data_IF_252607788819
#
_entry.id   IF_252607788819
#
_cell.length_a   1.000
_cell.length_b   1.000
_cell.length_c   1.000
_cell.angle_alpha   90.00
_cell.angle_beta   90.00
_cell.angle_gamma   90.00
#
_symmetry.space_group_name_H-M   'P 1'
#
loop_
_entity.id
_entity.type
_entity.pdbx_description
1 polymer ?
#
# COMPACT_ATOMS: atom_id res chain seq x y z
N UNK A 1 -3.15 -13.92 -5.70
CA UNK A 1 -4.46 -14.52 -5.44
C UNK A 1 -5.67 -14.33 -6.32
N UNK A 2 -5.92 -14.87 -7.29
CA UNK A 2 -7.01 -14.43 -8.43
C UNK A 2 -8.25 -15.94 -7.82
N UNK A 3 -9.34 -14.39 -7.00
CA UNK A 3 -10.26 -15.04 -6.89
C UNK A 3 -11.45 -14.93 -8.32
N UNK A 4 -11.71 -16.00 -9.20
CA UNK A 4 -12.88 -15.40 -10.13
C UNK A 4 -13.96 -16.30 -9.81
N UNK A 5 -15.22 -15.53 -8.79
CA UNK A 5 -16.52 -15.80 -8.54
C UNK A 5 -17.75 -16.05 -9.67
N UNK A 6 -18.10 -16.62 -10.58
CA UNK A 6 -19.63 -16.90 -10.97
C UNK A 6 -20.51 -17.22 -10.25
N UNK A 7 -21.60 -16.26 -10.55
CA UNK A 7 -23.14 -16.66 -9.65
C UNK A 7 -23.53 -17.50 -10.09
N UNK A 8 -24.56 -18.00 -9.00
CA UNK A 8 -25.40 -19.01 -9.29
C UNK A 8 -26.81 -18.40 -10.32
N UNK A 9 -27.34 -19.54 -10.72
CA UNK A 9 -28.43 -18.96 -12.23
C UNK A 9 -29.75 -18.93 -10.91
N UNK A 10 -29.95 -19.55 -9.86
CA UNK A 10 -31.28 -19.39 -9.19
C UNK A 10 -31.81 -18.40 -7.96
N UNK A 11 -31.05 -17.06 -8.20
CA UNK A 11 -31.54 -16.23 -6.78
C UNK A 11 -32.22 -14.99 -7.19
N UNK A 12 -33.83 -14.69 -6.98
CA UNK A 12 -34.60 -14.00 -7.25
C UNK A 12 -35.57 -13.89 -5.90
N UNK A 13 -34.78 -12.47 -4.89
CA UNK A 13 -35.04 -12.06 -4.12
C UNK A 13 -35.26 -10.31 -4.46
N UNK A 14 -36.33 -9.53 -4.03
CA UNK A 14 -35.96 -7.77 -4.49
C UNK A 14 -34.67 -7.39 -3.51
N UNK A 15 -34.36 -6.58 -3.99
CA UNK A 15 -33.48 -5.54 -3.50
C UNK A 15 -34.29 -4.10 -2.50
N UNK A 16 -34.06 -4.06 -1.64
CA UNK A 16 -34.71 -2.54 -0.77
C UNK A 16 -34.24 -1.42 -1.27
N UNK A 17 -35.24 -0.75 -1.72
CA UNK A 17 -35.02 0.35 -2.31
C UNK A 17 -34.71 1.76 -0.58
N UNK A 18 -33.22 1.79 -0.45
CA UNK A 18 -32.92 2.95 0.11
C UNK A 18 -33.26 4.67 0.03
N UNK A 19 -33.42 5.35 0.90
CA UNK A 19 -33.86 6.72 0.02
C UNK A 19 -33.06 7.15 0.39
N UNK A 20 -31.83 7.88 -0.43
CA UNK A 20 -31.06 9.18 -0.68
C UNK A 20 -31.46 10.23 0.01
N UNK A 21 -31.43 10.69 1.44
CA UNK A 21 -31.65 11.98 2.13
C UNK A 21 -31.00 11.66 3.41
N UNK A 22 -29.76 11.58 3.33
CA UNK A 22 -28.98 12.27 4.60
C UNK A 22 -28.21 13.14 4.04
N UNK A 23 -28.81 14.40 5.22
CA UNK A 23 -28.26 15.91 4.92
C UNK A 23 -26.50 15.78 5.58
N UNK A 24 -25.38 16.29 5.42
CA UNK A 24 -24.46 16.30 6.39
C UNK A 24 -24.89 17.53 7.35
N UNK A 25 -24.52 17.71 8.99
CA UNK A 25 -24.36 19.15 9.09
C UNK A 25 -23.43 20.01 9.42
N UNK A 26 -23.74 20.88 8.74
CA UNK A 26 -22.15 21.75 8.66
C UNK A 26 -22.00 22.38 9.82
N UNK A 27 -21.03 22.98 10.15
CA UNK A 27 -20.13 23.58 11.29
C UNK A 27 -20.55 23.21 13.07
N UNK A 28 -19.51 23.36 13.60
CA UNK A 28 -19.21 23.70 14.78
C UNK A 28 -18.07 24.19 14.50
N UNK A 29 -18.19 25.28 15.05
CA UNK A 29 -16.68 26.03 15.20
C UNK A 29 -15.48 26.13 16.37
N UNK A 30 -14.30 25.55 15.79
CA UNK A 30 -13.34 26.44 16.90
C UNK A 30 -12.67 27.34 16.61
N UNK A 31 -12.34 28.40 17.48
CA UNK A 31 -11.62 29.19 17.05
C UNK A 31 -10.39 29.33 17.63
N UNK A 32 -9.41 29.75 17.01
CA UNK A 32 -8.06 29.51 17.02
C UNK A 32 -7.30 31.15 17.40
N UNK A 33 -7.47 31.69 18.54
CA UNK A 33 -6.36 33.08 18.56
C UNK A 33 -4.67 33.07 18.11
N UNK A 34 -4.35 34.21 17.63
CA UNK A 34 -3.02 34.01 17.10
C UNK A 34 -1.51 34.68 18.70
N UNK A 35 -1.18 33.81 18.62
CA UNK A 35 -0.25 34.41 19.67
C UNK A 35 0.89 34.14 18.87
N UNK A 36 1.75 35.81 19.76
CA UNK A 36 2.63 36.64 19.03
C UNK A 36 4.00 35.85 18.97
N UNK A 37 5.60 35.73 18.41
CA UNK A 37 6.76 35.67 18.10
C UNK A 37 7.44 36.14 19.42
N UNK A 38 8.02 34.82 19.76
CA UNK A 38 9.23 35.46 20.79
C UNK A 38 10.64 35.32 20.46
N UNK A 39 11.19 36.20 20.66
CA UNK A 39 12.84 36.70 19.89
C UNK A 39 13.50 36.40 20.49
N UNK A 40 14.17 35.54 20.37
CA UNK A 40 15.63 34.46 20.59
C UNK A 40 17.27 35.65 20.19
N UNK A 41 17.69 36.05 21.43
CA UNK A 41 18.77 36.84 21.82
C UNK A 41 19.92 35.93 21.51
N UNK A 42 20.76 35.88 20.43
CA UNK A 42 22.29 34.85 20.94
C UNK A 42 23.26 35.58 21.74
N UNK A 43 24.05 35.04 22.10
CA UNK A 43 25.17 35.73 22.60
C UNK A 43 26.41 34.45 22.70
N UNK A 44 27.81 34.84 22.73
CA UNK A 44 28.57 33.55 22.24
C UNK A 44 29.79 32.45 22.93
N UNK A 45 30.50 32.15 21.78
CA UNK A 45 31.35 30.99 22.37
C UNK A 45 32.90 31.34 22.62
N UNK A 46 33.43 30.76 23.88
CA UNK A 46 34.68 30.90 23.90
C UNK A 46 35.91 29.72 24.33
N UNK A 47 36.70 29.68 23.57
CA UNK A 47 37.63 28.41 23.79
C UNK A 47 38.19 28.41 25.12
N UNK A 48 38.38 27.33 25.10
CA UNK A 48 39.92 26.73 26.07
C UNK A 48 41.09 25.77 25.79
N UNK A 49 42.05 25.76 25.71
CA UNK A 49 43.19 24.19 25.50
C UNK A 49 43.81 23.40 25.88
N UNK A 50 44.32 22.40 25.62
CA UNK A 50 45.47 21.80 25.68
C UNK A 50 45.37 21.37 27.65
N UNK A 51 45.54 19.79 28.12
CA UNK A 51 46.62 19.00 27.17
C UNK A 51 46.29 17.17 28.83
N UNK A 52 47.19 16.72 28.64
CA UNK A 52 47.68 15.41 27.79
C UNK A 52 47.50 14.17 27.65
N UNK A 53 48.35 13.11 27.00
CA UNK A 53 47.91 12.03 26.77
C UNK A 53 48.96 11.10 28.09
N UNK A 54 47.76 9.91 28.53
CA UNK A 54 49.16 9.22 29.36
C UNK A 54 48.08 7.52 29.29
N UNK A 55 49.39 6.52 28.79
CA UNK A 55 48.42 5.56 28.53
C UNK A 55 47.87 4.13 30.12
N UNK A 56 47.16 3.23 30.13
CA UNK A 56 47.30 2.28 31.35
C UNK A 56 48.21 1.15 31.63
N UNK A 57 48.19 1.00 32.10
CA UNK A 57 49.29 -1.32 31.86
C UNK A 57 48.25 -2.16 31.95
N UNK A 58 48.42 -2.88 32.08
CA UNK A 58 47.77 -4.34 31.23
C UNK A 58 46.79 -4.87 32.40
N UNK A 59 45.91 -5.63 32.13
CA UNK A 59 45.02 -6.34 33.10
C UNK A 59 43.56 -5.55 33.32
N UNK A 60 43.14 -4.92 32.93
CA UNK A 60 41.63 -4.49 33.25
C UNK A 60 40.59 -4.76 32.07
N UNK A 61 39.30 -5.44 32.57
CA UNK A 61 38.54 -5.98 32.08
C UNK A 61 37.48 -5.24 31.04
N UNK A 62 37.23 -5.29 30.10
CA UNK A 62 37.10 -3.86 29.33
C UNK A 62 35.36 -4.17 28.86
N UNK A 63 34.65 -3.13 28.77
CA UNK A 63 33.26 -2.26 28.87
C UNK A 63 32.28 -3.32 28.04
N UNK A 64 32.63 -3.55 27.08
CA UNK A 64 31.95 -4.54 26.01
C UNK A 64 31.94 -6.11 27.02
N UNK A 65 32.33 -6.72 28.26
CA UNK A 65 31.90 -7.92 28.42
C UNK A 65 31.10 -7.88 29.98
N UNK A 66 30.89 -6.60 30.75
CA UNK A 66 29.74 -6.37 31.43
C UNK A 66 28.64 -6.07 31.10
N UNK A 67 28.34 -5.79 29.48
CA UNK A 67 27.19 -6.19 29.44
C UNK A 67 26.16 -7.15 29.09
N UNK A 68 27.14 -8.32 29.25
CA UNK A 68 26.11 -9.55 29.20
C UNK A 68 25.94 -10.18 30.36
N UNK A 69 26.19 -9.88 31.41
CA UNK A 69 25.48 -10.42 32.82
C UNK A 69 24.59 -8.89 33.50
N UNK A 70 23.60 -9.34 34.14
CA UNK A 70 23.31 -8.55 34.91
C UNK A 70 22.09 -7.49 34.20
N UNK A 71 21.14 -7.32 33.60
CA UNK A 71 19.65 -6.87 33.96
C UNK A 71 18.50 -7.38 33.72
N UNK A 72 18.51 -8.47 34.09
CA UNK A 72 17.21 -9.17 34.73
C UNK A 72 17.31 -9.01 36.33
N UNK A 73 16.77 -7.37 36.79
CA UNK A 73 15.49 -7.87 38.05
C UNK A 73 14.81 -6.08 37.86
N UNK A 74 13.92 -6.20 38.01
CA UNK A 74 12.29 -5.68 38.00
C UNK A 74 12.52 -5.03 38.99
N UNK A 75 12.06 -3.36 38.87
CA UNK A 75 11.91 -2.47 39.72
C UNK A 75 11.00 -1.34 39.36
N UNK A 76 9.92 -1.59 38.85
CA UNK A 76 8.68 -0.50 39.47
C UNK A 76 8.25 0.59 39.18
N UNK A 77 7.72 1.03 38.06
CA UNK A 77 6.78 1.89 38.18
C UNK A 77 7.27 3.75 37.26
N UNK A 78 6.52 3.40 36.02
CA UNK A 78 6.93 4.45 35.61
C UNK A 78 7.19 4.59 34.21
N UNK A 79 6.12 4.42 33.77
CA UNK A 79 6.16 4.03 31.82
C UNK A 79 6.41 5.21 31.00
N UNK A 80 7.94 5.45 30.76
CA UNK A 80 8.16 6.34 29.81
C UNK A 80 9.00 5.61 28.46
N UNK A 81 7.92 5.33 27.60
CA UNK A 81 8.63 4.24 26.29
C UNK A 81 9.45 5.60 25.93
N UNK A 82 10.64 5.21 26.51
CA UNK A 82 12.02 5.34 25.18
C UNK A 82 12.20 4.45 24.33
N UNK A 83 12.13 5.07 23.19
CA UNK A 83 12.20 4.43 21.71
C UNK A 83 14.03 3.59 22.33
N UNK A 84 14.46 2.94 21.88
CA UNK A 84 15.64 2.24 21.78
C UNK A 84 16.29 2.78 20.90
N UNK A 85 17.80 3.27 21.05
CA UNK A 85 18.76 3.68 19.82
C UNK A 85 18.98 3.34 18.62
N UNK A 86 18.36 2.21 18.52
CA UNK A 86 18.54 1.79 17.07
C UNK A 86 16.91 2.57 16.52
N UNK A 87 16.50 2.69 16.58
CA UNK A 87 15.15 4.10 15.37
C UNK A 87 16.34 5.01 15.38
N UNK A 88 17.72 5.38 15.69
CA UNK A 88 18.10 6.58 15.54
C UNK A 88 19.37 6.32 14.50
N UNK A 89 19.61 5.41 13.76
CA UNK A 89 20.35 5.39 12.91
C UNK A 89 19.93 5.91 11.44
N UNK A 90 19.33 7.02 11.11
CA UNK A 90 19.07 7.69 10.40
C UNK A 90 20.31 8.18 9.37
N UNK A 91 21.15 7.76 8.59
CA UNK A 91 22.29 8.77 8.49
C UNK A 91 23.95 8.11 7.98
N UNK A 92 23.25 6.99 7.35
CA UNK A 92 24.44 6.35 6.47
C UNK A 92 24.18 6.45 5.30
N UNK A 93 24.62 6.92 4.14
CA UNK A 93 24.22 5.98 2.95
C UNK A 93 23.94 4.73 2.41
N UNK A 94 22.33 4.39 2.16
CA UNK A 94 22.30 3.19 1.94
C UNK A 94 22.39 2.90 0.02
N UNK A 95 23.81 2.46 -0.18
CA UNK A 95 24.07 1.81 -1.41
C UNK A 95 23.02 0.90 -1.76
N UNK A 96 22.36 1.29 -2.81
CA UNK A 96 21.26 -0.21 -3.59
C UNK A 96 21.95 -0.99 -3.81
N UNK A 97 22.02 -2.44 -4.02
CA UNK A 97 22.87 -3.12 -4.73
C UNK A 97 22.05 -2.75 -5.92
N UNK A 98 22.38 -2.75 -6.92
CA UNK A 98 21.89 -2.50 -8.76
C UNK A 98 20.97 -3.57 -9.30
N UNK A 99 19.70 -3.41 -9.94
CA UNK A 99 19.88 -4.07 -10.62
C UNK A 99 18.04 -4.96 -10.67
N UNK A 100 17.43 -4.73 -9.52
CA UNK A 100 16.37 -5.48 -8.99
C UNK A 100 15.21 -4.26 -9.06
N UNK A 101 15.03 -3.28 -9.82
CA UNK A 101 13.96 -2.69 -10.87
C UNK A 101 13.20 -3.36 -11.83
N UNK A 102 12.28 -2.70 -11.64
CA UNK A 102 10.72 -3.20 -13.27
C UNK A 102 11.63 -3.29 -14.52
N UNK A 103 10.71 -3.53 -15.63
CA UNK A 103 9.56 -4.36 -15.41
C UNK A 103 9.21 -5.47 -14.55
N UNK A 104 8.54 -5.93 -13.52
CA UNK A 104 8.59 -7.31 -12.44
C UNK A 104 7.61 -8.19 -13.15
N UNK A 105 8.64 -9.56 -13.38
CA UNK A 105 7.50 -10.59 -13.45
C UNK A 105 6.31 -11.57 -12.90
N UNK A 106 6.53 -10.30 -11.44
CA UNK A 106 5.30 -10.77 -10.54
C UNK A 106 5.34 -10.32 -9.72
N UNK A 107 3.83 -9.24 -9.11
CA UNK A 107 3.54 -8.29 -7.86
C UNK A 107 4.22 -9.52 -6.25
N UNK A 108 5.09 -10.66 -6.88
CA UNK A 108 6.03 -11.25 -5.71
C UNK A 108 7.81 -10.78 -5.62
N UNK A 109 7.92 -10.53 -6.89
CA UNK A 109 8.91 -10.00 -7.36
C UNK A 109 9.34 -8.61 -7.34
N UNK A 110 8.45 -7.91 -7.62
CA UNK A 110 8.03 -6.32 -7.08
C UNK A 110 8.07 -6.62 -5.55
N UNK A 111 6.99 -7.22 -4.75
CA UNK A 111 7.82 -7.15 -2.96
C UNK A 111 8.93 -7.43 -2.67
N UNK A 112 9.67 -8.68 -3.07
CA UNK A 112 11.21 -9.08 -3.10
C UNK A 112 12.14 -8.34 -3.20
N UNK A 113 11.98 -6.90 -4.28
CA UNK A 113 12.46 -6.02 -4.57
C UNK A 113 12.80 -4.78 -3.52
N UNK A 114 11.47 -4.51 -3.01
CA UNK A 114 10.93 -3.46 -1.73
C UNK A 114 11.57 -3.88 -0.68
N UNK A 115 11.67 -4.82 -0.32
CA UNK A 115 12.33 -5.61 1.12
C UNK A 115 13.70 -5.83 0.69
N UNK A 116 14.80 -6.01 -0.29
CA UNK A 116 15.71 -6.54 -0.53
C UNK A 116 16.32 -4.67 -0.02
N UNK A 117 15.10 -3.16 -0.76
CA UNK A 117 15.51 -2.05 -0.16
C UNK A 117 15.04 -1.65 1.46
N UNK A 118 14.52 -2.39 1.89
CA UNK A 118 14.06 -2.40 3.33
C UNK A 118 12.82 -1.11 2.99
N UNK A 119 12.28 -0.85 1.86
CA UNK A 119 11.03 -0.47 1.94
C UNK A 119 9.29 -1.44 2.19
N UNK A 120 9.76 -2.53 2.87
CA UNK A 120 9.02 -3.16 3.29
C UNK A 120 9.53 -3.48 5.15
N UNK A 121 8.20 -3.10 5.73
CA UNK A 121 8.05 -3.21 7.22
C UNK A 121 6.87 -4.65 7.64
N UNK A 122 7.71 -5.87 7.81
CA UNK A 122 7.63 -7.38 8.29
C UNK A 122 7.03 -7.21 9.22
N UNK A 123 5.93 -7.63 9.56
CA UNK A 123 4.98 -7.41 11.03
C UNK A 123 4.28 -9.02 11.05
N UNK A 124 5.15 -10.04 12.24
CA UNK A 124 4.15 -11.35 12.31
C UNK A 124 3.26 -11.41 12.31
N UNK A 125 2.64 -10.54 13.54
CA UNK A 125 1.09 -10.52 13.62
C UNK A 125 0.54 -9.29 14.04
N UNK A 126 -1.00 -8.65 13.49
CA UNK A 126 -1.60 -7.64 14.17
C UNK A 126 -3.18 -8.04 14.74
N UNK A 127 -4.05 -7.56 15.38
CA UNK A 127 -5.49 -7.79 15.68
C UNK A 127 -5.67 -6.72 15.48
N UNK A 128 -6.84 -6.94 13.46
CA UNK A 128 -7.66 -6.38 12.88
C UNK A 128 -8.75 -5.89 13.81
N UNK A 129 -9.49 -7.04 14.39
CA UNK A 129 -10.61 -6.96 15.47
C UNK A 129 -10.48 -5.55 16.34
N UNK A 130 -8.81 -5.53 16.55
CA UNK A 130 -8.76 -3.82 17.14
C UNK A 130 -8.37 -2.67 16.61
N UNK A 131 -8.18 -2.95 15.14
CA UNK A 131 -7.68 -2.07 13.96
C UNK A 131 -5.79 -1.87 14.20
N UNK A 132 -5.33 -2.85 14.24
CA UNK A 132 -3.67 -2.65 14.72
C UNK A 132 -2.98 -2.44 13.36
N UNK A 133 -3.48 -2.54 12.24
CA UNK A 133 -2.80 -2.18 11.02
C UNK A 133 -3.33 -1.02 10.53
N UNK A 134 -4.49 -0.56 11.00
CA UNK A 134 -4.71 0.26 10.64
C UNK A 134 -4.07 1.73 10.87
N UNK A 135 -3.99 1.69 12.52
CA UNK A 135 -3.43 2.44 13.43
C UNK A 135 -2.06 2.57 13.30
N UNK A 136 -1.49 1.26 13.03
CA UNK A 136 -0.07 1.35 12.19
C UNK A 136 0.44 2.19 10.88
N UNK A 137 -0.47 1.97 10.42
CA UNK A 137 -0.07 2.79 8.64
C UNK A 137 -1.08 3.84 9.29
N UNK A 138 -1.67 4.83 10.05
CA UNK A 138 -1.43 5.98 10.01
C UNK A 138 -0.13 6.56 10.95
N UNK A 139 0.27 5.85 11.64
CA UNK A 139 1.20 6.10 12.93
C UNK A 139 2.48 6.02 11.86
N UNK A 140 2.58 5.70 10.70
CA UNK A 140 3.94 5.25 9.89
C UNK A 140 3.70 6.67 8.92
N UNK A 141 2.53 7.32 8.52
CA UNK A 141 2.24 8.17 7.99
C UNK A 141 2.28 9.64 8.76
N UNK A 142 2.16 9.75 9.94
CA UNK A 142 2.42 10.24 10.82
C UNK A 142 3.95 10.70 10.81
N UNK A 143 4.77 9.56 10.90
CA UNK A 143 5.97 10.11 11.28
C UNK A 143 7.28 10.21 9.87
N UNK A 144 6.52 9.65 8.57
CA UNK A 144 7.60 9.09 7.42
C UNK A 144 6.64 10.23 6.45
N UNK A 145 5.46 10.77 6.31
CA UNK A 145 4.78 11.36 5.71
C UNK A 145 4.41 10.27 4.65
N UNK A 146 2.81 11.02 3.95
CA UNK A 146 2.30 10.89 3.07
C UNK A 146 2.75 9.65 2.11
N UNK A 147 4.28 9.96 1.79
CA UNK A 147 5.38 9.17 0.19
C UNK A 147 6.22 9.03 1.01
N UNK A 148 6.78 8.81 1.59
CA UNK A 148 8.45 8.29 2.65
C UNK A 148 7.61 7.25 3.93
N UNK A 149 6.27 6.72 3.94
CA UNK A 149 6.14 5.57 4.50
C UNK A 149 6.17 4.12 4.02
N UNK A 150 6.86 2.71 4.32
CA UNK A 150 7.15 2.04 4.03
C UNK A 150 5.97 1.29 3.55
N UNK A 151 5.90 0.42 2.86
CA UNK A 151 5.25 -0.82 2.43
C UNK A 151 4.84 -1.53 4.25
N UNK A 152 3.52 -2.45 4.50
CA UNK A 152 3.45 -3.22 5.75
C UNK A 152 3.00 -4.57 5.07
N UNK A 153 3.70 -5.19 5.48
CA UNK A 153 3.77 -6.65 5.07
C UNK A 153 3.08 -7.41 6.54
N UNK A 154 2.02 -7.77 6.54
CA UNK A 154 1.49 -8.29 7.67
C UNK A 154 1.09 -9.89 7.77
N UNK A 155 1.87 -10.75 8.71
CA UNK A 155 1.91 -12.74 7.83
C UNK A 155 1.08 -13.47 8.39
N UNK A 156 0.16 -12.82 9.58
CA UNK A 156 -0.83 -13.11 10.45
C UNK A 156 -1.48 -12.29 10.65
N UNK A 157 -2.96 -11.91 10.68
CA UNK A 157 -3.90 -11.13 11.11
C UNK A 157 -5.21 -11.52 11.21
N UNK A 158 -5.54 -11.58 12.83
CA UNK A 158 -6.64 -11.64 13.88
C UNK A 158 -8.04 -11.01 13.19
N UNK A 159 -9.11 -11.79 12.77
CA UNK A 159 -10.18 -11.29 12.36
C UNK A 159 -11.36 -12.07 12.64
N UNK A 160 -12.55 -11.36 13.06
CA UNK A 160 -13.82 -11.87 14.03
C UNK A 160 -13.07 -12.98 14.84
N UNK A 161 -12.51 -12.83 15.46
CA UNK A 161 -11.39 -13.33 16.75
C UNK A 161 -11.05 -14.33 16.30
N UNK A 162 -10.39 -14.80 14.89
CA UNK A 162 -9.82 -16.33 14.43
C UNK A 162 -8.57 -15.49 13.87
N UNK A 163 -7.36 -15.44 14.31
CA UNK A 163 -5.91 -15.60 13.34
C UNK A 163 -5.83 -16.19 12.19
N UNK A 164 -5.48 -15.32 11.12
CA UNK A 164 -5.60 -16.28 9.58
C UNK A 164 -4.20 -15.44 9.15
N UNK A 165 -3.51 -16.66 8.49
CA UNK A 165 -2.21 -17.18 7.60
C UNK A 165 -2.62 -16.46 6.47
N UNK A 166 -1.68 -15.72 5.89
CA UNK A 166 -1.32 -15.21 4.69
C UNK A 166 -1.08 -13.82 4.69
N UNK A 167 -0.42 -13.28 3.55
CA UNK A 167 0.52 -11.51 3.54
C UNK A 167 -0.70 -10.75 3.23
N UNK A 168 -0.92 -10.02 4.66
CA UNK A 168 -1.69 -8.73 4.28
C UNK A 168 -0.60 -7.66 3.45
N UNK A 169 -0.91 -6.92 1.95
CA UNK A 169 -0.27 -6.05 2.16
C UNK A 169 -0.59 -4.51 2.01
N UNK A 170 0.19 -3.53 2.64
CA UNK A 170 -0.72 -2.10 2.85
C UNK A 170 0.12 -1.47 2.32
N UNK A 171 -0.20 0.07 1.35
CA UNK A 171 1.22 0.66 1.32
C UNK A 171 2.29 0.49 0.30
N UNK A 172 2.02 -0.40 -1.05
CA UNK A 172 2.97 -0.98 -1.21
C UNK A 172 3.35 0.09 -2.59
N UNK A 173 2.08 0.78 -2.74
CA UNK A 173 2.87 1.71 -4.20
C UNK A 173 2.77 3.47 -3.62
N UNK A 174 2.89 3.13 -1.96
CA UNK A 174 2.49 4.61 -1.69
C UNK A 174 4.12 5.63 -1.02
N UNK A 175 5.26 4.70 -1.52
CA UNK A 175 6.62 5.90 -1.16
C UNK A 175 7.11 5.97 -2.44
N UNK A 176 7.50 7.35 -2.59
CA UNK A 176 7.96 7.76 -4.13
C UNK A 176 9.07 6.88 -4.57
N UNK A 177 9.85 6.51 -3.74
CA UNK A 177 11.05 5.46 -4.40
C UNK A 177 10.01 4.02 -5.12
N UNK A 178 8.91 3.72 -4.85
CA UNK A 178 8.15 2.91 -5.10
C UNK A 178 7.82 2.93 -7.01
N UNK A 179 7.58 4.21 -7.36
CA UNK A 179 6.78 4.51 -8.28
C UNK A 179 8.06 4.17 -9.45
N UNK A 180 9.88 4.89 -8.60
CA UNK A 180 10.43 5.12 -9.93
C UNK A 180 11.17 3.10 -10.17
N UNK A 181 10.99 2.41 -8.76
CA UNK A 181 11.39 1.08 -9.11
C UNK A 181 10.37 0.50 -10.21
N UNK A 182 9.14 0.61 -9.92
CA UNK A 182 7.82 -0.10 -10.84
C UNK A 182 8.70 0.39 -12.54
N UNK A 183 9.12 1.46 -12.98
CA UNK A 183 9.45 2.05 -14.06
C UNK A 183 10.76 1.55 -14.57
N UNK A 184 11.44 1.13 -13.93
CA UNK A 184 12.90 0.37 -14.17
C UNK A 184 14.24 1.43 -13.87
N UNK A 185 13.64 2.61 -12.58
CA UNK A 185 14.63 3.70 -12.44
C UNK A 185 15.25 3.06 -10.98
N UNK A 186 16.51 3.49 -11.01
CA UNK A 186 17.10 3.69 -9.79
C UNK A 186 16.32 4.91 -8.15
N UNK A 187 15.97 4.76 -7.57
CA UNK A 187 15.32 6.36 -6.48
C UNK A 187 17.03 7.07 -6.13
N UNK A 188 16.64 8.32 -6.32
CA UNK A 188 17.76 9.40 -5.81
C UNK A 188 18.85 8.56 -4.64
N UNK A 189 19.61 9.00 -4.71
CA UNK A 189 20.71 8.68 -3.37
C UNK A 189 20.39 8.74 -2.27
N UNK A 190 20.42 8.26 -1.04
CA UNK A 190 19.69 8.67 0.59
C UNK A 190 18.31 8.58 0.42
N UNK A 191 17.97 8.52 2.19
CA UNK A 191 16.47 8.17 2.69
C UNK A 191 16.16 9.32 3.17
N UNK A 192 16.35 10.61 2.73
CA UNK A 192 15.63 11.91 3.09
C UNK A 192 14.57 12.27 2.51
N UNK A 193 13.61 13.13 2.97
CA UNK A 193 12.52 13.66 2.22
C UNK A 193 12.77 14.70 0.75
N UNK A 194 13.65 15.20 0.91
CA UNK A 194 14.56 15.29 -0.73
C UNK A 194 14.97 14.37 -1.52
N UNK A 195 15.61 13.36 -1.18
CA UNK A 195 15.87 12.14 -1.88
C UNK A 195 14.73 11.77 -2.77
N UNK A 196 13.79 11.79 -1.60
CA UNK A 196 12.30 11.21 -2.45
C UNK A 196 11.83 11.95 -3.13
N UNK A 197 11.75 13.37 -2.85
CA UNK A 197 11.20 14.34 -3.95
C UNK A 197 12.17 14.52 -5.38
N UNK A 198 13.17 14.07 -5.19
CA UNK A 198 13.63 14.26 -6.42
C UNK A 198 14.03 12.69 -7.17
N UNK A 199 13.65 11.90 -6.67
CA UNK A 199 12.99 10.27 -6.71
C UNK A 199 11.99 10.50 -7.85
N UNK A 200 10.60 11.66 -7.15
CA UNK A 200 9.57 11.46 -7.89
C UNK A 200 9.88 12.26 -8.89
N UNK A 201 10.57 13.49 -9.24
CA UNK A 201 10.85 14.77 -10.07
C UNK A 201 11.65 14.24 -11.34
N UNK A 202 12.44 13.04 -11.09
CA UNK A 202 13.14 12.13 -12.26
C UNK A 202 12.54 11.39 -12.79
N UNK A 203 11.83 10.21 -12.07
CA UNK A 203 10.74 9.67 -12.49
C UNK A 203 9.50 10.30 -13.83
N UNK A 204 8.84 11.19 -12.55
CA UNK A 204 7.99 12.04 -13.97
C UNK A 204 8.37 12.52 -15.13
N UNK A 205 9.43 12.81 -15.04
CA UNK A 205 10.50 13.77 -16.22
C UNK A 205 10.94 12.54 -17.22
N UNK A 206 10.96 11.42 -16.14
CA UNK A 206 11.30 10.15 -17.45
C UNK A 206 10.30 9.39 -18.20
N UNK A 207 8.72 9.60 -17.51
CA UNK A 207 7.92 9.19 -18.23
C UNK A 207 7.22 10.34 -19.19
N UNK A 208 7.20 11.87 -18.88
CA UNK A 208 7.25 12.68 -20.14
C UNK A 208 8.14 12.51 -21.19
N UNK A 209 9.14 12.64 -20.72
CA UNK A 209 10.28 12.61 -22.08
C UNK A 209 9.75 11.47 -23.07
N UNK A 210 9.61 10.23 -22.27
CA UNK A 210 8.78 8.99 -23.03
C UNK A 210 7.53 9.22 -23.81
N UNK A 211 6.78 9.73 -23.48
CA UNK A 211 5.47 10.02 -24.22
C UNK A 211 5.54 11.41 -25.14
N UNK A 212 6.60 12.55 -25.35
CA UNK A 212 6.99 13.43 -25.83
C UNK A 212 7.75 13.06 -27.16
N UNK A 213 9.04 12.02 -26.96
CA UNK A 213 9.86 11.98 -27.52
C UNK A 213 9.15 10.68 -28.74
N UNK A 214 7.87 9.98 -28.07
CA UNK A 214 7.15 9.05 -28.90
C UNK A 214 6.49 10.06 -29.75
N UNK A 215 5.72 11.16 -29.76
CA UNK A 215 5.20 11.65 -29.86
C UNK A 215 3.68 11.53 -29.82
N UNK A 216 3.55 11.14 -28.79
CA UNK A 216 1.62 10.09 -28.33
C UNK A 216 2.06 8.87 -28.92
N UNK A 217 3.15 8.33 -29.68
CA UNK A 217 3.16 7.14 -30.72
C UNK A 217 3.04 6.01 -29.46
N UNK A 218 2.32 5.25 -28.85
CA UNK A 218 2.13 3.54 -28.04
C UNK A 218 2.20 3.23 -28.54
N UNK A 219 3.81 2.17 -28.88
CA UNK A 219 3.86 1.32 -29.66
C UNK A 219 3.09 0.27 -29.48
N UNK A 220 2.53 -0.62 -29.96
CA UNK A 220 2.09 -2.08 -29.31
C UNK A 220 3.10 -2.99 -29.12
N UNK A 221 3.24 -3.52 -27.84
CA UNK A 221 4.38 -4.49 -27.33
C UNK A 221 3.42 -5.83 -27.25
N UNK A 222 4.32 -6.72 -28.28
CA UNK A 222 3.90 -7.67 -28.37
C UNK A 222 3.43 -8.42 -26.95
N UNK A 223 2.77 -9.58 -26.48
CA UNK A 223 2.27 -10.14 -25.33
C UNK A 223 2.68 -11.09 -25.58
N UNK A 224 3.45 -11.95 -24.25
CA UNK A 224 4.01 -13.15 -24.53
C UNK A 224 3.01 -14.10 -23.52
N UNK A 225 2.09 -15.04 -24.36
CA UNK A 225 1.09 -16.01 -23.91
C UNK A 225 1.61 -16.99 -22.80
N UNK A 226 1.06 -16.72 -21.84
CA UNK A 226 1.43 -17.72 -20.84
C UNK A 226 0.51 -18.59 -20.71
N UNK A 227 0.67 -20.39 -20.72
CA UNK A 227 -0.20 -20.47 -21.16
C UNK A 227 -0.84 -21.10 -19.43
N UNK A 228 -2.46 -21.34 -19.71
CA UNK A 228 -3.42 -21.68 -18.62
C UNK A 228 -2.64 -22.68 -17.43
N UNK A 229 -1.98 -23.78 -18.23
CA UNK A 229 -1.36 -24.67 -17.42
C UNK A 229 -0.04 -23.87 -17.04
N UNK A 230 0.28 -23.38 -16.87
CA UNK A 230 1.10 -22.80 -16.44
C UNK A 230 1.37 -21.62 -15.59
N UNK A 231 0.30 -21.01 -15.52
CA UNK A 231 0.25 -19.65 -14.88
C UNK A 231 -0.15 -19.77 -13.66
N UNK A 232 0.73 -18.76 -12.82
CA UNK A 232 0.55 -19.12 -11.40
C UNK A 232 -0.17 -18.55 -10.68
N UNK A 233 -1.41 -17.69 -11.43
CA UNK A 233 -2.74 -17.39 -10.80
C UNK A 233 -3.68 -18.77 -10.63
N UNK A 234 -3.36 -19.67 -11.60
CA UNK A 234 -4.28 -21.39 -11.81
C UNK A 234 -3.67 -22.25 -10.61
N UNK A 235 -2.75 -21.61 -9.75
CA UNK A 235 -2.23 -23.04 -8.59
C UNK A 235 -3.38 -23.16 -7.60
N UNK A 236 -4.18 -22.32 -7.19
CA UNK A 236 -5.28 -22.67 -6.44
C UNK A 236 -6.52 -22.09 -7.25
N UNK A 237 -7.68 -23.36 -7.41
CA UNK A 237 -8.71 -22.71 -8.26
C UNK A 237 -10.24 -23.34 -7.36
N UNK A 238 -10.55 -22.51 -6.79
CA UNK A 238 -11.73 -22.81 -6.11
C UNK A 238 -13.12 -22.47 -6.76
N UNK A 239 -14.31 -22.93 -7.13
CA UNK A 239 -14.99 -22.89 -7.95
C UNK A 239 -16.54 -23.04 -6.99
N UNK A 240 -17.36 -22.35 -7.48
CA UNK A 240 -19.22 -22.40 -6.85
C UNK A 240 -19.01 -22.45 -5.49
N UNK A 241 -19.27 -23.87 -4.46
CA UNK A 241 -19.42 -23.72 -2.82
C UNK A 241 -18.19 -23.94 -2.44
N UNK A 242 -17.17 -23.78 -3.08
CA UNK A 242 -15.82 -24.06 -2.38
C UNK A 242 -15.09 -22.63 -2.08
N UNK A 243 -16.15 -21.55 -3.09
CA UNK A 243 -15.38 -19.88 -2.91
C UNK A 243 -16.24 -19.32 -1.51
N UNK A 244 -15.40 -19.24 -0.57
CA UNK A 244 -15.55 -18.35 0.86
C UNK A 244 -14.73 -17.45 0.46
N UNK A 245 -15.27 -15.65 0.42
CA UNK A 245 -14.49 -14.35 0.39
C UNK A 245 -13.95 -14.33 2.15
N UNK A 246 -14.35 -14.89 3.01
CA UNK A 246 -13.92 -14.46 4.38
C UNK A 246 -13.23 -15.85 4.99
N UNK A 247 -12.59 -16.40 4.12
CA UNK A 247 -10.91 -17.25 3.87
C UNK A 247 -10.33 -16.53 3.87
N UNK A 248 -10.41 -15.04 3.20
CA UNK A 248 -8.97 -14.29 2.63
C UNK A 248 -8.58 -13.30 3.62
N UNK A 249 -7.62 -12.85 3.82
CA UNK A 249 -7.46 -11.69 5.15
C UNK A 249 -7.92 -10.20 4.27
N UNK A 250 -8.85 -10.10 4.22
CA UNK A 250 -9.29 -8.54 3.71
C UNK A 250 -9.34 -7.92 4.61
N UNK A 251 -9.06 -6.55 4.92
CA UNK A 251 -9.42 -5.88 6.10
C UNK A 251 -10.94 -5.04 6.18
N UNK A 252 -11.52 -4.85 7.26
CA UNK A 252 -12.07 -3.65 7.43
C UNK A 252 -10.99 -2.52 7.70
N UNK A 253 -11.08 -1.79 6.84
CA UNK A 253 -9.88 -0.64 7.28
C UNK A 253 -10.32 0.66 8.42
N UNK A 254 -11.58 0.84 8.34
CA UNK A 254 -11.99 1.97 9.39
C UNK A 254 -13.08 1.91 10.38
N UNK A 255 -13.27 2.26 11.64
CA UNK A 255 -14.34 1.54 12.52
C UNK A 255 -15.91 1.73 11.76
N UNK A 256 -15.93 2.91 10.82
CA UNK A 256 -17.32 3.12 10.80
C UNK A 256 -17.45 2.33 9.19
N UNK A 257 -16.94 1.62 8.52
CA UNK A 257 -16.99 0.74 7.07
C UNK A 257 -18.42 -0.22 7.93
N UNK A 258 -18.65 -0.35 6.94
CA UNK A 258 -19.99 -1.47 6.51
C UNK A 258 -19.18 -2.90 6.88
N UNK A 259 -18.27 -3.14 5.98
CA UNK A 259 -17.60 -4.72 5.58
C UNK A 259 -16.36 -4.21 5.60
N UNK A 260 -15.61 -5.86 5.53
CA UNK A 260 -14.16 -5.83 4.58
C UNK A 260 -14.34 -5.38 3.11
N UNK A 261 -13.00 -4.82 3.03
CA UNK A 261 -12.95 -4.21 1.23
C UNK A 261 -11.67 -5.05 0.46
N UNK A 262 -11.72 -5.24 -0.41
CA UNK A 262 -11.10 -5.42 -1.68
C UNK A 262 -10.23 -3.78 -2.32
N UNK A 263 -9.43 -3.39 -1.53
CA UNK A 263 -9.02 -2.06 -1.94
C UNK A 263 -8.14 -1.86 -3.07
N UNK A 264 -7.33 -2.56 -3.54
CA UNK A 264 -6.31 -2.63 -4.47
C UNK A 264 -6.51 -3.98 -5.64
N UNK A 265 -7.96 -4.10 -5.96
CA UNK A 265 -8.07 -5.12 -6.54
C UNK A 265 -8.64 -4.15 -8.55
N UNK A 266 -7.94 -4.41 -9.08
CA UNK A 266 -8.31 -4.20 -10.51
C UNK A 266 -9.58 -4.72 -11.04
N UNK A 267 -10.75 -4.18 -11.56
CA UNK A 267 -11.61 -4.74 -11.81
C UNK A 267 -11.85 -4.99 -13.70
N UNK A 268 -11.96 -6.01 -13.91
CA UNK A 268 -11.90 -6.18 -15.53
C UNK A 268 -13.53 -6.00 -16.33
N UNK A 269 -13.71 -5.68 -16.76
CA UNK A 269 -15.38 -5.74 -17.33
C UNK A 269 -15.06 -5.27 -18.95
N UNK A 270 -16.02 -6.00 -19.59
CA UNK A 270 -16.11 -6.20 -21.49
C UNK A 270 -17.56 -5.89 -21.85
N UNK A 271 -18.05 -5.23 -22.95
CA UNK A 271 -18.67 -4.74 -23.31
C UNK A 271 -18.42 -4.48 -24.94
N UNK A 272 -19.28 -5.41 -26.19
CA UNK A 272 -19.73 -5.48 -27.19
C UNK A 272 -18.93 -4.76 -28.17
N UNK A 273 -20.02 -2.54 -27.69
CA UNK A 273 -19.80 -2.03 -27.97
C UNK A 273 -18.64 -0.71 -27.52
N UNK A 274 -18.75 -0.53 -26.21
CA UNK A 274 -17.31 0.14 -25.07
C UNK A 274 -15.89 -0.88 -25.34
N UNK A 275 -15.63 -2.08 -25.74
CA UNK A 275 -14.76 -2.60 -26.05
C UNK A 275 -14.29 -3.42 -24.11
N UNK A 276 -12.81 -3.32 -23.45
CA UNK A 276 -12.63 -4.04 -22.57
C UNK A 276 -12.41 -2.41 -21.23
N UNK A 277 -12.43 -2.85 -20.52
CA UNK A 277 -12.28 -2.35 -19.47
C UNK A 277 -11.33 -2.53 -18.15
N UNK A 278 -10.26 -1.67 -18.05
CA UNK A 278 -9.62 -1.88 -16.54
C UNK A 278 -9.27 -0.83 -15.31
N UNK A 279 -9.85 -0.74 -14.57
CA UNK A 279 -10.48 0.03 -13.64
C UNK A 279 -10.05 -0.56 -12.16
N UNK A 280 -9.58 0.47 -11.25
CA UNK A 280 -9.50 0.46 -10.05
C UNK A 280 -10.91 0.54 -9.36
N UNK A 281 -11.43 -0.27 -8.50
CA UNK A 281 -12.84 -0.32 -7.74
C UNK A 281 -12.50 -0.77 -6.69
N UNK A 282 -13.43 -0.19 -5.83
CA UNK A 282 -13.24 -0.42 -3.83
C UNK A 282 -14.37 -1.34 -4.28
N UNK A 283 -14.52 -2.74 -3.80
CA UNK A 283 -15.15 -3.92 -3.82
C UNK A 283 -15.66 -4.34 -2.12
N UNK A 284 -16.68 -4.18 -2.09
CA UNK A 284 -17.30 -4.36 -0.36
C UNK A 284 -17.40 -5.77 -0.28
N UNK A 285 -16.79 -6.73 0.88
CA UNK A 285 -17.33 -7.95 0.93
C UNK A 285 -18.61 -7.86 1.61
N UNK A 286 -19.42 -8.76 1.00
CA UNK A 286 -21.37 -8.62 1.55
C UNK A 286 -21.13 -10.16 2.29
N UNK A 287 -20.54 -11.11 2.03
CA UNK A 287 -21.14 -12.43 2.61
C UNK A 287 -19.70 -13.19 1.57
N UNK A 288 -20.13 -14.08 1.64
CA UNK A 288 -18.92 -15.65 1.69
C UNK A 288 -18.67 -15.38 -0.17
N UNK A 289 -19.97 -15.25 -1.05
CA UNK A 289 -19.84 -15.27 -2.40
C UNK A 289 -20.19 -14.30 -2.87
N UNK A 290 -20.60 -12.86 -2.08
CA UNK A 290 -21.56 -11.77 -2.45
C UNK A 290 -20.49 -10.33 -2.72
N UNK A 291 -20.54 -9.57 -3.13
CA UNK A 291 -19.13 -8.76 -3.77
C UNK A 291 -19.95 -7.32 -4.02
N UNK A 292 -20.04 -6.13 -3.28
CA UNK A 292 -20.53 -5.07 -3.63
C UNK A 292 -19.17 -4.25 -4.75
N UNK A 293 -19.33 -4.04 -6.14
CA UNK A 293 -18.37 -3.39 -6.62
C UNK A 293 -18.47 -2.03 -7.15
N UNK A 294 -17.73 -0.85 -6.34
CA UNK A 294 -18.43 0.52 -6.93
C UNK A 294 -17.57 0.85 -7.45
N UNK A 295 -18.38 0.89 -9.52
CA UNK A 295 -17.81 2.17 -10.13
C UNK A 295 -18.93 3.23 -10.31
N UNK A 296 -17.94 4.33 -9.61
CA UNK A 296 -18.90 5.89 -9.88
C UNK A 296 -19.21 6.36 -10.97
N UNK A 297 -20.10 6.93 -10.63
CA UNK A 297 -20.55 7.84 -12.00
C UNK A 297 -19.61 8.12 -13.06
N UNK A 298 -19.98 8.62 -13.91
CA UNK A 298 -18.35 8.63 -15.54
C UNK A 298 -17.86 7.86 -15.44
N UNK A 299 -16.99 6.81 -14.94
CA UNK A 299 -15.92 5.79 -14.84
C UNK A 299 -16.70 4.75 -15.69
N UNK A 300 -15.78 4.23 -16.97
CA UNK A 300 -15.93 3.31 -18.11
C UNK A 300 -16.40 1.99 -17.40
N UNK A 301 -16.63 1.39 -15.80
CA UNK A 301 -17.17 0.30 -15.64
C UNK A 301 -18.19 0.75 -15.26
N UNK A 302 -19.26 1.77 -14.58
CA UNK A 302 -20.53 2.26 -14.39
C UNK A 302 -20.84 3.00 -16.30
N UNK A 303 -20.26 3.51 -16.75
CA UNK A 303 -20.89 3.88 -17.98
C UNK A 303 -21.17 1.69 -18.98
N UNK A 304 -20.08 1.45 -18.80
CA UNK A 304 -20.74 -0.33 -19.14
C UNK A 304 -21.78 -1.00 -19.02
N UNK A 305 -22.04 -0.71 -17.23
CA UNK A 305 -23.14 -1.43 -16.40
C UNK A 305 -24.56 -0.96 -16.92
N UNK A 306 -24.07 0.74 -17.30
CA UNK A 306 -25.48 1.02 -17.68
C UNK A 306 -26.10 0.62 -19.17
N UNK A 307 -24.99 0.66 -20.01
CA UNK A 307 -25.43 0.44 -21.03
C UNK A 307 -25.68 -0.72 -21.72
N UNK A 308 -25.04 -2.22 -20.11
CA UNK A 308 -25.64 -3.73 -20.65
C UNK A 308 -27.26 -3.22 -19.82
N UNK A 309 -27.61 -2.20 -19.04
CA UNK A 309 -28.92 -2.48 -18.03
C UNK A 309 -29.79 -2.00 -19.57
N UNK A 310 -29.62 -0.86 -20.39
CA UNK A 310 -30.42 -0.58 -21.42
C UNK A 310 -30.42 -1.44 -22.73
N UNK A 311 -29.46 -2.02 -22.56
CA UNK A 311 -29.92 -3.45 -23.25
C UNK A 311 -30.63 -4.66 -22.37
N UNK A 312 -31.19 -4.45 -21.64
CA UNK A 312 -31.59 -5.44 -20.75
C UNK A 312 -30.90 -6.43 -20.39
N UNK A 313 -29.82 -6.68 -20.27
CA UNK A 313 -29.11 -7.48 -19.74
C UNK A 313 -29.05 -7.04 -18.23
N UNK A 314 -29.51 -8.63 -17.74
CA UNK A 314 -29.57 -8.76 -16.36
C UNK A 314 -28.09 -9.32 -15.81
N UNK A 315 -27.06 -9.89 -16.42
CA UNK A 315 -25.82 -10.17 -15.73
C UNK A 315 -24.14 -9.48 -16.40
N UNK A 316 -23.85 -8.54 -16.14
CA UNK A 316 -22.22 -8.59 -16.30
C UNK A 316 -21.27 -9.52 -15.87
N UNK A 317 -20.59 -10.57 -16.74
CA UNK A 317 -19.51 -11.05 -16.06
C UNK A 317 -18.53 -9.90 -16.18
N UNK A 318 -17.73 -10.09 -14.78
CA UNK A 318 -16.36 -9.03 -13.94
C UNK A 318 -15.40 -10.23 -13.91
N UNK A 319 -14.26 -9.79 -14.06
CA UNK A 319 -12.94 -10.30 -12.71
C UNK A 319 -12.55 -9.64 -12.13
N UNK A 320 -11.93 -9.74 -10.71
CA UNK A 320 -11.22 -9.00 -9.96
C UNK A 320 -9.90 -9.63 -9.44
N UNK A 321 -8.81 -8.92 -9.77
CA UNK A 321 -7.42 -9.03 -10.04
C UNK A 321 -7.19 -8.35 -8.51
N UNK A 322 -6.62 -9.28 -7.66
CA UNK A 322 -5.35 -8.60 -6.44
C UNK A 322 -3.94 -9.16 -6.48
N UNK A 323 -3.45 -8.19 -6.28
CA UNK A 323 -1.39 -8.56 -6.24
C UNK A 323 -1.52 -8.50 -8.22
N UNK A 324 -1.69 -7.87 -8.79
CA UNK A 324 -1.57 -7.88 -10.29
C UNK A 324 -0.61 -7.01 -10.37
N UNK A 325 0.71 -7.22 -11.26
CA UNK A 325 1.57 -6.79 -11.36
C UNK A 325 1.67 -4.80 -11.08
N UNK A 326 2.43 -4.33 -10.42
CA UNK A 326 2.42 -3.10 -9.94
C UNK A 326 2.12 -1.64 -11.58
N UNK A 327 2.75 -2.37 -12.58
CA UNK A 327 2.53 -1.32 -13.75
C UNK A 327 1.38 -1.55 -14.15
N UNK A 328 0.49 -3.00 -14.13
CA UNK A 328 -1.32 -3.17 -14.06
C UNK A 328 -2.03 -2.37 -13.22
N UNK A 329 -1.61 -2.06 -12.13
CA UNK A 329 -2.04 -1.53 -11.14
C UNK A 329 -2.27 -0.42 -11.16
N UNK A 330 -1.19 0.46 -11.25
CA UNK A 330 -0.82 1.50 -11.99
C UNK A 330 -1.93 2.17 -12.81
N UNK A 331 -2.06 1.42 -14.16
CA UNK A 331 -2.65 1.37 -15.04
C UNK A 331 -3.99 1.32 -15.24
N UNK A 332 -4.25 0.75 -14.35
CA UNK A 332 -5.95 0.56 -13.67
C UNK A 332 -6.49 1.67 -13.00
N UNK A 333 -5.70 2.65 -12.20
CA UNK A 333 -5.95 3.88 -11.54
C UNK A 333 -6.15 4.72 -12.60
N UNK A 334 -5.45 4.53 -13.74
CA UNK A 334 -5.43 6.22 -14.47
C UNK A 334 -6.44 6.07 -15.79
N UNK A 335 -6.83 7.03 -16.39
CA UNK A 335 -8.06 7.57 -17.28
C UNK A 335 -7.20 7.35 -18.60
N UNK A 336 -7.72 5.73 -19.04
CA UNK A 336 -6.33 5.91 -20.48
C UNK A 336 -7.65 4.98 -21.28
N UNK A 337 -8.88 4.36 -20.81
CA UNK A 337 -9.93 3.86 -21.60
C UNK A 337 -10.32 4.93 -22.87
N UNK A 338 -10.55 4.09 -24.21
CA UNK A 338 -11.42 5.01 -25.40
C UNK A 338 -12.21 5.44 -25.16
N UNK A 339 -12.31 6.73 -24.28
CA UNK A 339 -13.68 7.65 -23.91
C UNK A 339 -13.20 8.17 -22.20
N UNK A 340 -11.81 8.71 -22.48
CA UNK A 340 -11.78 9.04 -21.11
C UNK A 340 -12.57 10.34 -20.47
N UNK A 341 -13.04 10.37 -19.25
CA UNK A 341 -14.14 11.08 -18.63
C UNK A 341 -15.49 11.29 -19.10
#
# INVERSE_FOLDING_TARGET
MGLIATSDPNFTRPVPRWPWSARWPSSAGISISPSTPATVQEQPMADNKQNPQTTPPPDALDRRQLLSAAAGLAATLGFSVVAPPEARAAGKSRAWPGKDVGPFDSFRDYVKALEDRGLVMRVKRLDQDQYELTALTYRLMDEFGWYGAPAVLVEEIKQDGRWMKGPVITNHQGHWDTEAIIWGREPAPGASQESHRETYRQTIKFLHDGIESRLGKTPMIPTNPVSTATAPVKEVILKGDDCNLLDFSFIKSNPADSARYINTGSVFTEDKELGMNFGTYRCEIQGPRQIGVNSEPNQTGWKMFMKKIERGETRCPIAIVVGNDPIGWFISSSIISKGGA
#
